data_IF_092955136984
#
_entry.id   IF_092955136984
#
_cell.length_a   1.000
_cell.length_b   1.000
_cell.length_c   1.000
_cell.angle_alpha   90.00
_cell.angle_beta   90.00
_cell.angle_gamma   90.00
#
_symmetry.space_group_name_H-M   'P 1'
#
loop_
_entity.id
_entity.type
_entity.pdbx_description
1 polymer ?
#
# COMPACT_ATOMS: atom_id res chain seq x y z
N UNK A 1 16.35 44.42 28.32
CA UNK A 1 14.88 45.13 28.12
C UNK A 1 14.01 44.34 27.32
N UNK A 2 13.47 43.33 28.01
CA UNK A 2 12.28 42.86 28.89
C UNK A 2 11.46 43.69 28.97
N UNK A 3 10.33 43.31 28.64
CA UNK A 3 9.06 43.06 28.85
C UNK A 3 8.36 43.57 29.85
N UNK A 4 7.35 44.64 30.81
CA UNK A 4 6.79 44.54 32.05
C UNK A 4 5.74 43.49 32.11
N UNK A 5 5.97 42.83 33.05
CA UNK A 5 4.68 42.15 34.05
C UNK A 5 4.14 43.17 34.82
N UNK A 6 3.41 43.91 34.88
CA UNK A 6 2.57 44.89 35.86
C UNK A 6 1.94 43.83 37.37
N UNK A 7 1.95 44.47 38.02
CA UNK A 7 1.62 43.63 38.98
C UNK A 7 1.76 44.91 40.19
N UNK A 8 0.81 45.32 40.86
CA UNK A 8 1.19 46.53 42.32
C UNK A 8 -0.61 46.19 42.61
N UNK A 9 -0.59 45.56 43.85
CA UNK A 9 -0.85 46.09 44.90
C UNK A 9 -2.21 47.11 45.26
N UNK A 10 -2.74 47.18 45.95
CA UNK A 10 -3.03 47.17 47.17
C UNK A 10 -4.40 47.49 48.48
N UNK A 11 -4.86 46.81 49.17
CA UNK A 11 -5.29 47.24 50.58
C UNK A 11 -6.70 47.41 50.66
N UNK A 12 -7.54 46.66 52.08
CA UNK A 12 -8.07 47.43 52.85
C UNK A 12 -9.92 47.09 52.21
N UNK A 13 -10.30 46.46 53.74
CA UNK A 13 -10.75 46.26 54.92
C UNK A 13 -12.14 47.14 55.17
N UNK A 14 -13.16 47.07 55.40
CA UNK A 14 -13.45 46.44 56.80
C UNK A 14 -15.12 46.78 56.81
N UNK A 15 -16.04 46.08 57.53
CA UNK A 15 -17.04 46.02 57.91
C UNK A 15 -18.29 47.22 57.23
N UNK A 16 -19.75 46.21 57.45
CA UNK A 16 -20.73 46.36 58.19
C UNK A 16 -21.46 47.61 58.53
N UNK A 17 -23.09 48.05 57.97
CA UNK A 17 -23.43 48.74 58.89
C UNK A 17 -24.83 48.75 58.17
N UNK A 18 -26.34 48.40 58.59
CA UNK A 18 -27.58 49.02 58.24
C UNK A 18 -28.08 50.27 58.48
N UNK A 19 -29.14 50.50 58.21
CA UNK A 19 -30.57 50.77 58.25
C UNK A 19 -31.49 51.14 57.50
N UNK A 20 -33.23 50.98 57.62
CA UNK A 20 -33.73 51.63 57.51
C UNK A 20 -35.60 51.01 57.17
N UNK A 21 -36.41 50.38 57.88
CA UNK A 21 -37.00 50.50 58.69
C UNK A 21 -38.64 50.98 58.87
N UNK A 22 -39.56 50.55 58.69
CA UNK A 22 -40.69 51.06 59.24
C UNK A 22 -41.99 49.67 59.39
N UNK A 23 -41.85 48.70 60.51
CA UNK A 23 -42.74 49.64 61.68
C UNK A 23 -44.19 49.32 61.51
N UNK A 24 -45.31 48.88 61.83
CA UNK A 24 -45.43 47.82 63.15
C UNK A 24 -46.81 47.26 62.82
N UNK A 25 -47.31 46.18 64.42
CA UNK A 25 -48.10 45.22 64.25
C UNK A 25 -49.48 45.65 64.15
N UNK A 26 -50.25 44.49 63.66
CA UNK A 26 -51.53 43.60 65.21
C UNK A 26 -51.87 43.05 64.81
N UNK A 27 -52.45 42.14 65.55
CA UNK A 27 -53.08 40.85 65.75
C UNK A 27 -54.88 40.50 64.64
N UNK A 28 -54.90 39.67 64.31
CA UNK A 28 -55.99 38.91 64.72
C UNK A 28 -56.53 37.51 64.27
N UNK A 29 -56.99 36.08 64.17
CA UNK A 29 -57.06 35.05 64.37
C UNK A 29 -58.25 35.02 62.99
N UNK A 30 -58.78 34.59 62.00
CA UNK A 30 -59.63 34.02 61.42
C UNK A 30 -59.88 32.87 60.19
N UNK A 31 -60.40 31.52 60.68
CA UNK A 31 -60.15 30.35 60.22
C UNK A 31 -60.84 30.25 58.79
N UNK A 32 -59.93 29.23 57.97
CA UNK A 32 -60.97 28.44 57.09
C UNK A 32 -60.00 28.39 55.58
N UNK A 33 -59.61 26.66 55.95
CA UNK A 33 -59.66 25.61 54.64
C UNK A 33 -60.13 26.08 53.15
N UNK A 34 -59.11 25.85 52.39
CA UNK A 34 -59.01 24.94 51.02
C UNK A 34 -58.11 24.46 50.67
N UNK A 35 -58.46 23.17 50.91
CA UNK A 35 -57.68 22.28 50.53
C UNK A 35 -57.88 21.77 48.33
N UNK A 36 -56.61 22.31 47.98
CA UNK A 36 -56.70 22.03 46.32
C UNK A 36 -55.13 21.40 45.80
N UNK A 37 -55.91 20.04 45.89
CA UNK A 37 -55.09 19.14 44.60
C UNK A 37 -53.54 19.00 44.57
N UNK A 38 -53.06 17.85 44.87
CA UNK A 38 -51.63 17.47 44.66
C UNK A 38 -52.16 17.26 43.02
N UNK A 39 -50.81 17.95 42.34
CA UNK A 39 -50.56 17.47 40.72
C UNK A 39 -48.73 17.48 40.91
N UNK A 40 -48.66 15.86 41.16
CA UNK A 40 -47.64 14.85 40.37
C UNK A 40 -46.37 15.79 40.07
N UNK A 41 -45.71 15.70 40.88
CA UNK A 41 -43.94 15.11 40.28
C UNK A 41 -44.07 14.49 39.37
N UNK A 42 -43.39 15.03 38.04
CA UNK A 42 -42.79 13.83 37.15
C UNK A 42 -41.26 14.88 37.11
N UNK A 43 -40.57 13.48 37.03
CA UNK A 43 -38.95 13.35 36.69
C UNK A 43 -38.42 13.02 35.79
N UNK A 44 -37.49 13.73 35.36
CA UNK A 44 -36.39 13.67 34.57
C UNK A 44 -36.66 12.87 32.65
N UNK A 45 -36.70 14.15 31.82
CA UNK A 45 -37.18 13.36 30.69
C UNK A 45 -36.04 14.08 29.62
N UNK A 46 -35.08 14.03 30.05
CA UNK A 46 -33.63 14.76 29.83
C UNK A 46 -32.29 13.39 29.76
N UNK A 47 -32.56 12.21 29.73
CA UNK A 47 -31.81 11.18 29.81
C UNK A 47 -32.19 9.88 28.90
N UNK A 48 -33.16 10.67 28.14
CA UNK A 48 -33.40 9.05 26.98
C UNK A 48 -32.99 9.57 25.96
N UNK A 49 -32.71 10.86 25.37
CA UNK A 49 -32.33 11.26 23.98
C UNK A 49 -30.91 11.17 24.01
N UNK A 50 -30.16 11.48 24.81
CA UNK A 50 -28.60 11.18 25.55
C UNK A 50 -28.84 9.54 25.17
N UNK A 51 -28.75 8.70 25.94
CA UNK A 51 -28.78 7.42 25.61
C UNK A 51 -28.78 7.06 24.53
N UNK A 52 -29.99 7.21 23.78
CA UNK A 52 -30.38 7.01 22.25
C UNK A 52 -29.06 7.90 21.32
N UNK A 53 -28.72 8.76 21.37
CA UNK A 53 -27.33 9.16 20.48
C UNK A 53 -26.17 8.46 21.19
N UNK A 54 -26.01 8.06 22.34
CA UNK A 54 -24.90 7.47 22.55
C UNK A 54 -24.69 5.69 21.90
N UNK A 55 -26.13 5.02 22.17
CA UNK A 55 -25.72 3.70 21.84
C UNK A 55 -26.68 3.66 20.50
N UNK A 56 -26.42 4.64 19.53
CA UNK A 56 -26.51 4.52 18.15
C UNK A 56 -25.62 5.18 17.54
N UNK A 57 -24.71 6.66 18.05
CA UNK A 57 -23.37 7.41 17.44
C UNK A 57 -22.14 6.13 17.59
N UNK A 58 -22.05 5.95 19.30
CA UNK A 58 -21.15 5.18 19.92
C UNK A 58 -20.62 3.81 18.96
N UNK A 59 -22.19 3.07 18.63
CA UNK A 59 -21.17 1.80 17.25
C UNK A 59 -21.12 2.21 16.45
N UNK A 60 -21.39 2.97 15.73
CA UNK A 60 -21.38 4.02 14.46
C UNK A 60 -20.01 4.39 14.33
N UNK A 61 -19.75 4.89 15.12
CA UNK A 61 -18.45 5.30 15.07
C UNK A 61 -16.86 4.09 15.44
N UNK A 62 -17.34 3.08 15.99
CA UNK A 62 -17.01 1.89 16.01
C UNK A 62 -16.13 1.21 14.75
N UNK A 63 -17.58 1.06 14.25
CA UNK A 63 -17.99 -0.09 12.89
C UNK A 63 -17.27 0.78 12.05
N UNK A 64 -17.27 2.57 11.74
CA UNK A 64 -16.75 3.14 10.83
C UNK A 64 -14.80 3.01 11.34
N UNK A 65 -14.97 3.18 12.51
CA UNK A 65 -12.90 2.59 12.79
C UNK A 65 -12.64 1.55 12.39
N UNK A 66 -13.29 0.40 12.68
CA UNK A 66 -12.89 -1.14 12.26
C UNK A 66 -13.18 -1.17 10.78
N UNK A 67 -14.27 -0.50 9.97
CA UNK A 67 -13.61 -0.52 8.79
C UNK A 67 -12.75 0.32 8.48
N UNK A 68 -12.11 1.07 8.89
CA UNK A 68 -10.92 1.80 8.28
C UNK A 68 -10.02 1.57 8.61
N UNK A 69 -9.80 0.75 9.94
CA UNK A 69 -8.46 -0.36 10.08
C UNK A 69 -8.59 -1.37 9.59
N UNK A 70 -9.58 -1.81 9.04
CA UNK A 70 -9.36 -3.28 8.15
C UNK A 70 -9.34 -3.04 6.68
N UNK A 71 -9.75 -1.58 6.46
CA UNK A 71 -9.42 -1.18 5.04
C UNK A 71 -7.80 -0.62 5.08
N UNK A 72 -7.34 -0.25 5.92
CA UNK A 72 -5.64 0.01 6.17
C UNK A 72 -4.78 -1.00 6.21
N UNK A 73 -5.24 -2.39 7.02
CA UNK A 73 -4.70 -3.19 7.28
C UNK A 73 -4.79 -4.04 5.83
N UNK A 74 -5.72 -3.56 4.59
CA UNK A 74 -5.83 -4.47 4.07
C UNK A 74 -4.91 -4.31 2.73
N UNK A 75 -4.63 -2.59 2.63
CA UNK A 75 -3.87 -1.60 1.58
C UNK A 75 -2.05 -2.03 2.37
N UNK A 76 -1.81 -1.81 3.49
CA UNK A 76 -0.77 -2.44 4.01
C UNK A 76 0.09 -3.35 3.85
N UNK A 77 -1.01 -4.79 4.03
CA UNK A 77 -0.59 -5.85 3.20
C UNK A 77 -0.47 -6.20 1.86
N UNK A 78 -1.36 -5.93 1.24
CA UNK A 78 -1.06 -5.74 -0.63
C UNK A 78 -0.42 -4.75 -1.29
N UNK A 79 0.15 -3.90 -0.44
CA UNK A 79 1.06 -3.27 -0.84
C UNK A 79 3.06 -3.57 -0.34
N UNK A 80 2.88 -4.84 0.97
CA UNK A 80 4.21 -5.33 1.19
C UNK A 80 4.24 -6.50 0.57
N UNK A 81 3.12 -7.18 0.17
CA UNK A 81 3.13 -8.25 -0.95
C UNK A 81 3.70 -8.16 -2.13
N UNK A 82 3.06 -6.87 -2.92
CA UNK A 82 3.80 -6.32 -4.12
C UNK A 82 5.31 -5.73 -4.27
N UNK A 83 5.76 -5.45 -2.83
CA UNK A 83 7.19 -5.20 -3.05
C UNK A 83 7.91 -6.36 -2.80
N UNK A 84 7.60 -7.50 -2.00
CA UNK A 84 8.38 -8.72 -1.81
C UNK A 84 8.44 -9.10 -3.23
N UNK A 85 6.45 -9.21 -3.98
CA UNK A 85 6.74 -9.89 -5.03
C UNK A 85 7.72 -9.03 -6.31
N UNK A 86 7.80 -7.86 -6.27
CA UNK A 86 8.29 -7.12 -7.27
C UNK A 86 9.93 -7.47 -7.08
N UNK A 87 10.97 -7.58 -6.18
CA UNK A 87 11.89 -7.88 -6.06
C UNK A 87 12.44 -8.94 -6.22
N UNK A 88 11.73 -9.93 -6.07
CA UNK A 88 11.88 -11.42 -6.66
C UNK A 88 11.70 -11.61 -7.76
N UNK A 89 10.40 -10.64 -8.57
CA UNK A 89 10.13 -10.58 -10.35
C UNK A 89 11.02 -9.84 -10.49
N UNK A 90 12.00 -9.05 -10.10
CA UNK A 90 13.18 -7.95 -10.94
C UNK A 90 14.21 -9.27 -10.65
N UNK A 91 14.38 -10.45 -10.23
CA UNK A 91 15.62 -11.08 -10.11
C UNK A 91 15.46 -11.82 -11.17
N UNK A 92 14.45 -12.79 -11.40
CA UNK A 92 13.28 -13.63 -12.49
C UNK A 92 14.10 -12.90 -13.83
N UNK A 93 13.34 -11.44 -13.45
CA UNK A 93 13.36 -11.22 -14.96
C UNK A 93 15.03 -11.27 -15.57
N UNK A 94 15.63 -10.61 -14.54
CA UNK A 94 16.98 -10.46 -14.60
C UNK A 94 17.86 -11.71 -15.24
N UNK A 95 17.60 -12.86 -14.86
CA UNK A 95 18.24 -14.24 -14.28
C UNK A 95 17.39 -14.52 -16.23
N UNK A 96 16.04 -14.56 -15.96
CA UNK A 96 15.63 -14.77 -17.45
C UNK A 96 15.73 -14.49 -18.52
N UNK A 97 16.20 -13.23 -18.47
CA UNK A 97 16.86 -12.30 -19.34
C UNK A 97 18.04 -12.90 -20.29
N UNK A 98 18.95 -13.43 -19.00
CA UNK A 98 20.41 -13.74 -19.48
C UNK A 98 19.79 -14.88 -19.72
N UNK A 99 19.42 -16.29 -19.45
CA UNK A 99 19.13 -17.13 -20.05
C UNK A 99 18.44 -17.38 -21.27
N UNK A 100 17.90 -16.29 -21.86
CA UNK A 100 16.93 -15.93 -22.98
C UNK A 100 18.00 -15.64 -24.00
N UNK A 101 18.64 -14.75 -23.72
CA UNK A 101 19.93 -14.13 -25.26
C UNK A 101 20.97 -14.83 -24.87
N UNK A 102 21.63 -15.65 -23.91
CA UNK A 102 22.65 -15.85 -23.29
C UNK A 102 22.64 -17.42 -24.10
N UNK A 103 23.43 -18.02 -25.10
CA UNK A 103 23.93 -19.27 -25.49
C UNK A 103 25.60 -19.55 -26.09
N UNK A 104 26.13 -20.51 -26.21
CA UNK A 104 26.72 -21.09 -26.79
C UNK A 104 26.32 -22.17 -28.30
N UNK A 105 27.51 -22.49 -29.09
CA UNK A 105 26.65 -23.39 -30.26
C UNK A 105 26.87 -24.68 -29.88
N UNK A 106 28.04 -25.24 -29.01
CA UNK A 106 27.99 -26.26 -28.54
C UNK A 106 26.90 -27.03 -27.21
N UNK A 107 26.38 -26.32 -26.63
CA UNK A 107 25.30 -26.20 -25.70
C UNK A 107 23.97 -24.94 -26.03
N UNK A 108 23.53 -25.04 -27.07
CA UNK A 108 22.75 -23.96 -27.39
C UNK A 108 21.05 -24.98 -27.39
N UNK A 109 21.20 -26.22 -27.30
CA UNK A 109 20.03 -26.57 -27.25
C UNK A 109 19.90 -26.53 -25.54
N UNK A 110 20.82 -27.32 -24.83
CA UNK A 110 20.41 -27.16 -23.48
C UNK A 110 20.17 -26.15 -22.78
N UNK A 111 20.92 -24.95 -23.46
CA UNK A 111 20.83 -23.66 -22.47
C UNK A 111 19.35 -23.17 -23.02
N UNK A 112 19.50 -23.05 -24.37
CA UNK A 112 17.44 -22.48 -24.66
C UNK A 112 16.90 -23.28 -24.49
N UNK A 113 16.52 -24.51 -24.29
CA UNK A 113 15.48 -25.49 -23.53
C UNK A 113 15.36 -25.06 -21.89
N UNK A 114 16.34 -24.67 -20.97
CA UNK A 114 16.35 -24.22 -19.91
C UNK A 114 15.75 -23.49 -20.04
N UNK A 115 15.98 -22.08 -20.75
CA UNK A 115 15.67 -20.89 -21.05
C UNK A 115 13.79 -20.91 -21.11
N UNK A 116 13.50 -21.94 -21.86
CA UNK A 116 12.17 -22.08 -22.02
C UNK A 116 11.38 -22.49 -20.58
N UNK A 117 12.18 -23.27 -19.95
CA UNK A 117 11.61 -23.78 -18.59
C UNK A 117 10.79 -22.28 -17.54
N UNK A 118 11.45 -21.33 -18.23
CA UNK A 118 11.44 -20.07 -17.16
C UNK A 118 10.29 -18.70 -18.13
N UNK A 119 10.08 -19.31 -19.09
CA UNK A 119 8.56 -18.97 -19.74
C UNK A 119 7.18 -19.87 -19.28
N UNK A 120 6.25 -18.98 -19.86
CA UNK A 120 4.99 -19.28 -19.38
C UNK A 120 4.38 -18.73 -21.03
N UNK A 121 2.82 -19.38 -21.01
CA UNK A 121 1.86 -18.36 -21.77
C UNK A 121 2.31 -18.27 -23.44
N UNK A 122 1.77 -17.86 -23.89
CA UNK A 122 1.95 -18.13 -25.55
C UNK A 122 3.24 -17.82 -25.96
N UNK A 123 4.34 -16.89 -25.11
CA UNK A 123 5.58 -16.47 -25.60
C UNK A 123 6.45 -17.61 -25.25
N UNK A 124 6.25 -18.67 -24.49
CA UNK A 124 6.95 -20.19 -23.76
C UNK A 124 6.75 -20.67 -25.92
N UNK A 125 5.43 -21.24 -26.54
CA UNK A 125 5.47 -21.58 -27.44
C UNK A 125 5.89 -21.07 -28.26
N UNK A 126 5.99 -19.06 -28.86
CA UNK A 126 6.39 -18.44 -29.77
C UNK A 126 8.16 -18.48 -29.72
N UNK A 127 8.55 -18.58 -28.49
CA UNK A 127 9.92 -18.74 -28.28
C UNK A 127 10.29 -20.03 -28.59
N UNK A 128 9.68 -21.23 -28.05
CA UNK A 128 10.38 -22.64 -28.41
C UNK A 128 10.16 -23.04 -30.35
N UNK A 129 9.11 -22.02 -30.87
CA UNK A 129 9.02 -23.03 -32.45
C UNK A 129 10.80 -21.57 -32.97
N UNK A 130 10.88 -20.55 -32.25
CA UNK A 130 11.74 -19.66 -33.04
C UNK A 130 12.88 -20.24 -32.50
N UNK A 131 13.08 -21.21 -31.48
CA UNK A 131 14.70 -21.72 -30.80
C UNK A 131 15.05 -23.22 -31.80
N UNK A 132 13.80 -23.79 -31.84
CA UNK A 132 13.97 -24.73 -32.30
C UNK A 132 14.86 -25.10 -33.88
N UNK A 133 13.29 -24.05 -34.72
CA UNK A 133 13.56 -24.02 -36.02
C UNK A 133 14.38 -23.33 -36.96
N UNK A 134 15.13 -21.75 -35.99
CA UNK A 134 16.01 -21.05 -36.47
C UNK A 134 17.23 -21.11 -35.96
N UNK A 135 17.28 -20.34 -34.60
CA UNK A 135 18.03 -19.82 -33.47
C UNK A 135 19.32 -21.32 -33.25
N UNK A 136 19.13 -22.66 -33.34
CA UNK A 136 19.85 -23.98 -32.60
C UNK A 136 20.07 -24.09 -33.90
N UNK A 137 19.81 -24.32 -34.92
CA UNK A 137 20.35 -24.61 -36.07
C UNK A 137 21.31 -23.79 -36.70
N UNK A 138 20.86 -22.34 -36.46
CA UNK A 138 21.92 -21.51 -37.07
C UNK A 138 23.05 -21.07 -35.95
N UNK A 139 23.02 -21.31 -35.06
CA UNK A 139 23.68 -21.15 -33.83
C UNK A 139 24.87 -22.07 -33.89
N UNK A 140 24.77 -23.37 -34.14
CA UNK A 140 25.66 -24.58 -34.29
C UNK A 140 26.23 -24.61 -35.42
N UNK A 141 25.64 -23.80 -36.98
CA UNK A 141 26.24 -24.02 -38.38
C UNK A 141 27.05 -23.30 -38.69
N UNK A 142 26.76 -21.58 -37.53
CA UNK A 142 27.54 -20.16 -37.74
C UNK A 142 28.35 -20.49 -36.54
N UNK A 143 28.73 -21.51 -35.92
CA UNK A 143 29.53 -21.18 -34.55
C UNK A 143 28.90 -19.93 -33.72
N UNK A 144 27.81 -19.52 -33.48
CA UNK A 144 27.32 -18.10 -32.72
C UNK A 144 27.29 -18.49 -31.75
N UNK A 145 28.53 -17.72 -30.38
CA UNK A 145 27.68 -17.39 -29.39
C UNK A 145 27.54 -16.29 -29.02
N UNK A 146 26.29 -15.96 -27.79
CA UNK A 146 25.84 -14.90 -27.25
C UNK A 146 25.94 -14.90 -25.89
N UNK A 147 26.49 -13.99 -25.13
CA UNK A 147 26.59 -13.62 -23.62
C UNK A 147 25.99 -12.26 -23.64
N UNK A 148 25.08 -12.34 -22.28
CA UNK A 148 24.14 -11.22 -21.87
C UNK A 148 24.27 -11.29 -20.61
N UNK A 149 24.68 -9.64 -20.54
CA UNK A 149 24.51 -9.43 -18.92
C UNK A 149 23.24 -8.27 -18.68
N UNK A 150 23.17 -7.92 -17.39
CA UNK A 150 21.80 -7.66 -17.09
C UNK A 150 22.42 -6.34 -16.25
N UNK A 151 23.22 -5.26 -16.48
CA UNK A 151 23.43 -4.06 -15.98
C UNK A 151 22.76 -3.76 -14.77
N UNK A 152 22.14 -3.43 -15.35
CA UNK A 152 20.29 -2.39 -14.64
C UNK A 152 19.03 -3.19 -15.10
N UNK A 153 17.99 -3.93 -13.95
CA UNK A 153 16.61 -3.62 -14.10
C UNK A 153 16.18 -2.79 -13.08
N UNK A 154 14.84 -2.22 -13.42
CA UNK A 154 14.01 -1.30 -12.32
C UNK A 154 12.74 -2.08 -12.85
N UNK A 155 12.03 -1.99 -11.83
CA UNK A 155 10.77 -2.24 -11.62
C UNK A 155 9.76 -1.49 -12.10
N UNK A 156 8.39 -1.61 -13.01
CA UNK A 156 8.01 -0.65 -13.63
C UNK A 156 6.46 -1.00 -12.74
N UNK A 157 5.80 -2.37 -12.61
CA UNK A 157 4.64 -2.40 -11.53
C UNK A 157 5.05 -4.18 -11.10
N UNK A 158 4.20 -4.11 -9.86
CA UNK A 158 4.22 -5.43 -9.32
C UNK A 158 2.77 -5.57 -8.82
N UNK A 159 2.34 -6.68 -8.83
CA UNK A 159 1.02 -6.93 -7.82
C UNK A 159 1.32 -8.42 -7.34
N UNK A 160 0.77 -9.43 -6.75
CA UNK A 160 1.14 -10.34 -5.97
C UNK A 160 1.56 -11.82 -6.50
N UNK A 161 1.05 -11.38 -8.19
CA UNK A 161 0.93 -12.74 -9.19
C UNK A 161 1.44 -12.17 -10.33
N UNK A 162 1.50 -10.36 -10.75
CA UNK A 162 1.85 -9.89 -11.96
C UNK A 162 2.96 -8.91 -11.88
N UNK A 163 4.26 -9.05 -12.83
CA UNK A 163 4.86 -7.93 -12.36
C UNK A 163 5.20 -7.65 -14.23
N UNK A 164 5.45 -6.57 -14.10
CA UNK A 164 6.16 -5.90 -14.97
C UNK A 164 7.60 -5.04 -14.61
N UNK A 165 8.70 -5.61 -15.49
CA UNK A 165 10.35 -4.88 -15.55
C UNK A 165 10.80 -4.41 -16.59
N UNK A 166 11.67 -3.26 -16.49
CA UNK A 166 12.51 -2.94 -17.69
C UNK A 166 13.95 -3.40 -17.15
N UNK A 167 14.34 -3.95 -18.18
CA UNK A 167 15.69 -4.76 -18.08
C UNK A 167 16.79 -4.04 -19.32
N UNK A 168 17.96 -3.22 -18.99
CA UNK A 168 18.84 -3.23 -19.38
C UNK A 168 19.66 -4.37 -19.49
N UNK A 169 20.06 -4.68 -21.10
CA UNK A 169 21.01 -5.68 -21.21
C UNK A 169 22.11 -5.30 -22.00
N UNK A 170 23.58 -5.48 -21.97
CA UNK A 170 24.36 -5.13 -22.85
C UNK A 170 24.70 -7.24 -22.82
N UNK A 171 24.80 -7.38 -24.67
CA UNK A 171 25.19 -8.20 -25.19
C UNK A 171 25.97 -8.20 -26.15
N UNK A 172 27.40 -9.07 -25.84
CA UNK A 172 28.38 -9.37 -26.44
C UNK A 172 27.91 -10.67 -27.37
N UNK A 173 27.59 -10.31 -28.99
CA UNK A 173 27.92 -11.50 -29.61
C UNK A 173 29.59 -11.86 -30.71
N UNK A 174 29.61 -13.05 -30.80
CA UNK A 174 30.95 -13.62 -31.40
C UNK A 174 30.63 -14.74 -32.63
N UNK A 175 30.67 -14.71 -33.63
CA UNK A 175 30.70 -15.69 -35.14
C UNK A 175 31.57 -16.34 -35.38
N UNK A 176 31.84 -17.77 -35.45
CA UNK A 176 33.25 -18.61 -35.15
C UNK A 176 34.24 -17.94 -34.82
N UNK A 177 35.44 -17.52 -35.34
CA UNK A 177 36.44 -16.79 -34.83
C UNK A 177 36.81 -15.90 -34.97
N UNK A 178 35.19 -15.05 -35.19
CA UNK A 178 35.39 -13.28 -35.47
C UNK A 178 35.34 -12.41 -34.16
N UNK A 179 35.94 -11.09 -34.53
CA UNK A 179 35.55 -10.45 -33.62
C UNK A 179 34.57 -10.59 -33.04
N UNK A 180 34.51 -9.97 -31.42
CA UNK A 180 33.21 -10.29 -30.57
C UNK A 180 32.08 -8.57 -31.05
N UNK A 181 31.20 -8.39 -31.26
CA UNK A 181 30.48 -7.31 -31.46
C UNK A 181 29.14 -7.12 -29.81
N UNK A 182 29.56 -6.02 -29.42
CA UNK A 182 28.54 -5.67 -28.53
C UNK A 182 27.75 -4.44 -28.64
N UNK A 183 26.50 -4.82 -28.27
CA UNK A 183 25.29 -4.18 -28.46
C UNK A 183 24.31 -4.00 -26.87
N UNK A 184 23.75 -3.01 -27.03
CA UNK A 184 23.18 -2.49 -25.76
C UNK A 184 21.91 -2.24 -26.10
N UNK A 185 21.13 -2.68 -25.28
CA UNK A 185 19.39 -2.90 -25.51
C UNK A 185 18.48 -2.65 -24.30
N UNK A 186 17.02 -2.57 -24.30
CA UNK A 186 16.17 -1.96 -23.47
C UNK A 186 15.25 -3.13 -23.54
N UNK A 187 14.29 -3.95 -22.56
CA UNK A 187 13.38 -4.73 -22.69
C UNK A 187 12.49 -4.77 -22.03
N UNK A 188 11.04 -4.65 -21.94
CA UNK A 188 10.54 -4.69 -21.32
C UNK A 188 9.86 -6.38 -21.08
N UNK A 189 9.83 -6.91 -19.74
CA UNK A 189 10.18 -8.17 -19.46
C UNK A 189 8.86 -8.38 -18.58
N UNK A 190 7.53 -9.28 -18.80
CA UNK A 190 6.48 -9.24 -18.28
C UNK A 190 6.20 -10.79 -17.67
N UNK A 191 5.78 -11.12 -16.23
CA UNK A 191 6.32 -12.21 -15.74
C UNK A 191 4.38 -11.98 -14.90
N UNK A 192 4.57 -13.04 -14.56
CA UNK A 192 3.31 -13.64 -14.42
C UNK A 192 3.71 -14.73 -13.21
N UNK A 193 3.39 -14.89 -12.03
CA UNK A 193 3.75 -15.99 -10.54
C UNK A 193 2.60 -17.24 -11.11
N UNK A 194 3.20 -18.44 -11.31
CA UNK A 194 2.52 -19.66 -11.54
C UNK A 194 3.31 -20.98 -10.91
N UNK A 195 2.61 -21.26 -10.05
CA UNK A 195 2.36 -22.14 -8.66
C UNK A 195 3.95 -21.85 -7.94
N UNK A 196 3.64 -20.30 -7.60
CA UNK A 196 4.79 -19.60 -6.78
C UNK A 196 5.94 -19.46 -7.12
N UNK A 197 6.22 -19.33 -9.12
CA UNK A 197 7.56 -19.30 -9.66
C UNK A 197 7.40 -18.21 -10.67
N UNK A 198 7.75 -17.66 -10.20
CA UNK A 198 7.87 -16.28 -11.38
C UNK A 198 8.52 -17.00 -13.24
N UNK A 199 7.79 -16.90 -13.81
CA UNK A 199 7.60 -16.99 -15.30
C UNK A 199 7.35 -15.58 -16.16
N UNK A 200 8.24 -15.58 -16.96
CA UNK A 200 8.41 -14.90 -18.12
C UNK A 200 7.04 -15.30 -18.95
N UNK A 201 6.16 -14.04 -19.19
CA UNK A 201 5.00 -13.75 -20.23
C UNK A 201 5.04 -13.26 -21.56
N UNK A 202 6.32 -12.17 -21.46
CA UNK A 202 6.44 -11.27 -22.57
C UNK A 202 7.59 -10.70 -22.17
N UNK A 203 8.15 -10.85 -23.65
CA UNK A 203 9.48 -10.14 -23.56
C UNK A 203 9.76 -8.65 -24.89
N UNK A 204 9.14 -7.68 -24.74
CA UNK A 204 9.03 -6.94 -25.64
C UNK A 204 10.32 -5.51 -25.70
N UNK A 205 11.02 -5.35 -27.19
CA UNK A 205 11.42 -3.78 -26.99
C UNK A 205 11.04 -2.53 -26.33
N UNK A 206 11.91 -1.95 -26.13
CA UNK A 206 10.76 -0.35 -25.65
C UNK A 206 11.51 0.78 -26.48
#
# INVERSE_FOLDING_TARGET
MTVDTKNDNCLAADDSEQPSAADASVQADDVAATRTERAVAEPRRRLTRTRLVVFGLLPAIVLLLAAGAAYARWRVVSVREAQLAGIAAVQSARDGTVALLGYRPDTVENDLTAARERLTGTFRDSYTSLTEQVVIPGAQQKLITAIAKVPAAALVSATASHAVVLVFVDQTTTIGNGSPSDTASSVRVTLDKINNKWLISGFDPV
#
